data_IF_207806846108
#
_entry.id   IF_207806846108
#
_cell.length_a   1.000
_cell.length_b   1.000
_cell.length_c   1.000
_cell.angle_alpha   90.00
_cell.angle_beta   90.00
_cell.angle_gamma   90.00
#
_symmetry.space_group_name_H-M   'P 1'
#
loop_
_entity.id
_entity.type
_entity.pdbx_description
1 polymer ?
#
# COMPACT_ATOMS: atom_id res chain seq x y z
N UNK A 1 -1.93 -59.18 48.62
CA UNK A 1 0.18 -58.89 48.91
C UNK A 1 -0.12 -57.36 47.97
N UNK A 2 0.54 -56.37 49.09
CA UNK A 2 0.80 -55.29 48.67
C UNK A 2 2.09 -54.98 48.40
N UNK A 3 2.57 -54.37 47.92
CA UNK A 3 4.51 -54.08 47.56
C UNK A 3 4.23 -52.35 47.74
N UNK A 4 5.57 -51.89 47.83
CA UNK A 4 5.35 -50.51 49.04
C UNK A 4 5.45 -49.32 48.15
N UNK A 5 5.30 -48.04 49.29
CA UNK A 5 5.36 -46.71 48.60
C UNK A 5 6.91 -46.07 48.99
N UNK A 6 7.10 -45.21 48.34
CA UNK A 6 8.19 -44.34 48.23
C UNK A 6 7.72 -42.87 48.16
N UNK A 7 7.91 -42.60 49.55
CA UNK A 7 8.29 -40.99 49.86
C UNK A 7 8.34 -39.74 49.10
N UNK A 8 7.77 -38.98 50.18
CA UNK A 8 7.76 -37.70 49.48
C UNK A 8 9.36 -37.22 49.68
N UNK A 9 9.51 -35.69 49.44
CA UNK A 9 10.33 -34.64 50.22
C UNK A 9 10.10 -33.83 49.48
N UNK A 10 9.31 -32.41 50.71
CA UNK A 10 9.47 -31.39 51.16
C UNK A 10 10.45 -30.51 52.01
N UNK A 11 11.45 -29.54 50.88
CA UNK A 11 12.21 -28.47 51.92
C UNK A 11 11.82 -27.56 50.91
N UNK A 12 10.94 -26.24 51.57
CA UNK A 12 11.70 -25.46 51.47
C UNK A 12 11.63 -24.22 50.90
N UNK A 13 11.41 -23.27 50.82
CA UNK A 13 10.62 -21.85 51.58
C UNK A 13 11.90 -20.73 50.64
N UNK A 14 11.09 -19.87 50.34
CA UNK A 14 11.06 -18.09 49.92
C UNK A 14 12.37 -18.07 50.88
N UNK A 15 13.24 -16.41 50.51
CA UNK A 15 12.13 -15.52 49.77
C UNK A 15 13.10 -14.21 48.62
N UNK A 16 12.30 -13.59 48.09
CA UNK A 16 12.79 -12.49 47.64
C UNK A 16 14.47 -11.72 46.98
N UNK A 17 13.53 -11.77 45.86
CA UNK A 17 15.49 -10.99 45.17
C UNK A 17 14.30 -9.67 44.06
N UNK A 18 14.15 -8.45 44.71
CA UNK A 18 13.88 -7.10 43.83
C UNK A 18 14.99 -6.99 42.91
N UNK A 19 14.25 -7.12 41.75
CA UNK A 19 15.37 -7.02 40.50
C UNK A 19 14.93 -5.56 39.74
N UNK A 20 14.47 -4.41 39.40
CA UNK A 20 14.21 -3.55 39.13
C UNK A 20 14.61 -3.69 37.62
N UNK A 21 14.10 -4.23 36.37
CA UNK A 21 14.73 -4.00 34.92
C UNK A 21 13.74 -3.87 34.01
N UNK A 22 13.75 -2.34 33.98
CA UNK A 22 12.74 -1.86 32.71
C UNK A 22 11.95 -2.62 32.52
N UNK A 23 10.65 -2.21 32.24
CA UNK A 23 9.15 -2.25 31.81
C UNK A 23 9.50 -1.85 30.40
N UNK A 24 9.09 -2.16 29.33
CA UNK A 24 8.80 -1.13 28.23
C UNK A 24 9.34 -1.85 27.13
N UNK A 25 9.54 -3.38 26.45
CA UNK A 25 9.79 -3.85 24.92
C UNK A 25 10.35 -4.92 24.84
N UNK A 26 9.28 -5.65 24.99
CA UNK A 26 9.30 -7.20 23.96
C UNK A 26 7.85 -8.41 24.78
N UNK A 27 7.03 -7.59 24.44
CA UNK A 27 5.74 -8.87 24.31
C UNK A 27 4.72 -8.63 23.32
N UNK A 28 4.99 -8.77 21.89
CA UNK A 28 4.70 -8.82 20.67
C UNK A 28 4.42 -10.31 20.45
N UNK A 29 3.23 -10.62 20.20
CA UNK A 29 2.87 -12.11 20.19
C UNK A 29 2.75 -12.40 19.54
N UNK A 30 2.07 -14.01 19.32
CA UNK A 30 2.46 -15.27 17.98
C UNK A 30 1.39 -14.73 17.10
N UNK A 31 0.71 -13.98 17.23
CA UNK A 31 -0.49 -13.15 15.66
C UNK A 31 -0.63 -12.07 15.48
N UNK A 32 0.59 -11.18 15.57
CA UNK A 32 0.75 -10.04 14.83
C UNK A 32 1.65 -10.13 13.64
N UNK A 33 0.96 -9.42 12.47
CA UNK A 33 1.27 -9.03 10.97
C UNK A 33 2.53 -8.20 10.44
N UNK A 34 3.18 -8.27 9.79
CA UNK A 34 4.00 -7.47 9.52
C UNK A 34 3.20 -6.33 8.29
N UNK A 35 2.54 -5.44 8.25
CA UNK A 35 1.90 -4.41 7.16
C UNK A 35 2.58 -3.51 6.98
N UNK A 36 3.08 -2.77 5.65
CA UNK A 36 4.09 -1.83 5.17
C UNK A 36 2.92 -0.82 3.87
N UNK A 37 3.09 0.04 4.10
CA UNK A 37 2.24 1.41 3.23
C UNK A 37 3.70 1.87 2.47
N UNK A 38 3.57 1.83 1.07
CA UNK A 38 4.30 2.06 0.28
C UNK A 38 4.22 3.86 -0.46
N UNK A 39 4.16 4.78 -0.45
CA UNK A 39 4.29 5.50 -1.32
C UNK A 39 5.68 5.31 -2.74
N UNK A 40 5.18 5.28 -3.52
CA UNK A 40 6.17 4.42 -4.87
C UNK A 40 6.23 6.32 -5.58
N UNK A 41 7.48 5.58 -5.97
CA UNK A 41 7.86 6.70 -7.18
C UNK A 41 8.98 5.97 -8.34
N UNK A 42 8.68 6.31 -9.84
CA UNK A 42 9.24 5.80 -10.88
C UNK A 42 10.33 6.03 -10.84
N UNK A 43 11.14 6.85 -10.04
CA UNK A 43 12.21 7.71 -10.29
C UNK A 43 12.50 8.13 -8.59
N UNK A 44 13.31 7.02 -7.96
CA UNK A 44 13.69 6.88 -6.62
C UNK A 44 14.90 7.63 -6.86
N UNK A 45 15.26 8.71 -5.71
CA UNK A 45 16.76 8.81 -5.54
C UNK A 45 16.57 10.05 -4.14
N UNK A 46 18.00 10.10 -3.67
CA UNK A 46 18.07 10.52 -2.20
C UNK A 46 17.26 11.81 -1.85
N UNK A 47 16.48 12.39 -2.92
CA UNK A 47 15.87 13.78 -2.85
C UNK A 47 14.14 13.48 -2.94
N UNK A 48 14.14 12.19 -3.68
CA UNK A 48 12.72 11.70 -3.57
C UNK A 48 12.76 10.04 -3.50
N UNK A 49 13.04 9.59 -2.21
CA UNK A 49 13.04 7.77 -2.30
C UNK A 49 11.39 7.68 -2.51
N UNK A 50 11.26 6.17 -2.77
CA UNK A 50 10.30 5.31 -2.16
C UNK A 50 10.13 5.65 -0.42
N UNK A 51 9.16 6.10 0.26
CA UNK A 51 8.70 5.97 1.57
C UNK A 51 7.87 5.43 1.80
N UNK A 52 8.28 4.39 3.21
CA UNK A 52 7.81 3.06 3.25
C UNK A 52 7.19 3.22 5.01
N UNK A 53 5.78 3.42 4.89
CA UNK A 53 5.67 2.97 6.62
C UNK A 53 5.43 1.26 6.77
N UNK A 54 6.09 1.07 7.96
CA UNK A 54 6.49 -0.11 8.84
C UNK A 54 5.65 -0.40 10.18
N UNK A 55 4.39 -1.09 9.94
CA UNK A 55 3.23 -1.11 10.83
C UNK A 55 3.43 -2.69 11.91
N UNK A 56 2.90 -2.81 13.07
CA UNK A 56 2.95 -4.04 13.00
C UNK A 56 0.86 -4.13 13.19
N UNK A 57 -0.03 -5.23 12.95
CA UNK A 57 -1.31 -5.27 12.66
C UNK A 57 -1.25 -6.40 13.78
N UNK A 58 -2.42 -6.58 14.86
CA UNK A 58 -2.77 -7.05 15.52
C UNK A 58 -4.24 -6.90 16.16
N UNK A 59 -5.48 -8.01 16.03
CA UNK A 59 -6.65 -7.73 16.49
C UNK A 59 -7.40 -6.50 15.54
N UNK A 60 -7.24 -5.99 15.11
CA UNK A 60 -8.08 -4.84 14.29
C UNK A 60 -7.09 -3.63 14.72
N UNK A 61 -5.96 -3.56 15.76
CA UNK A 61 -5.03 -1.98 15.98
C UNK A 61 -3.53 -2.49 14.71
N UNK A 62 -3.30 -0.97 14.16
CA UNK A 62 -2.52 -0.88 12.91
C UNK A 62 -1.78 0.18 13.94
N UNK A 63 -0.16 -0.39 14.55
CA UNK A 63 0.84 0.06 15.07
C UNK A 63 1.45 1.04 13.85
N UNK A 64 1.60 2.11 13.84
CA UNK A 64 3.09 2.76 13.04
C UNK A 64 4.51 2.61 13.73
N UNK A 65 5.26 1.36 13.43
CA UNK A 65 6.32 1.48 14.03
C UNK A 65 7.91 2.64 13.96
N UNK A 66 7.51 2.86 11.86
CA UNK A 66 8.61 3.86 11.35
C UNK A 66 8.10 3.74 10.38
N UNK A 67 8.64 5.08 9.50
CA UNK A 67 8.18 5.48 8.22
C UNK A 67 9.57 5.98 7.48
N UNK A 68 10.08 4.71 7.05
CA UNK A 68 11.46 4.11 6.32
C UNK A 68 11.83 5.18 5.25
N UNK A 69 12.54 6.16 5.41
CA UNK A 69 13.22 6.84 3.62
C UNK A 69 14.31 6.40 3.19
N UNK A 70 14.98 4.91 3.41
CA UNK A 70 16.06 4.86 2.81
C UNK A 70 16.05 4.42 1.51
N UNK A 71 14.86 4.06 0.76
CA UNK A 71 14.44 3.18 -0.21
C UNK A 71 14.64 4.15 -1.37
N UNK A 72 15.95 4.77 -1.68
CA UNK A 72 16.50 5.51 -2.09
C UNK A 72 16.68 5.35 -3.96
N UNK A 73 16.77 4.03 -4.26
CA UNK A 73 16.79 3.72 -5.32
C UNK A 73 15.74 2.06 -5.94
N UNK A 74 15.79 1.55 -6.89
CA UNK A 74 15.29 -0.16 -7.23
C UNK A 74 15.90 -0.37 -6.71
N UNK A 75 16.99 -0.77 -6.45
CA UNK A 75 17.82 -1.94 -5.98
C UNK A 75 17.34 -2.59 -4.14
N UNK A 76 17.16 -1.05 -3.58
CA UNK A 76 16.77 -1.26 -2.39
C UNK A 76 15.09 -1.48 -2.41
N UNK A 77 14.48 -1.45 -2.90
CA UNK A 77 12.81 -1.78 -3.47
C UNK A 77 12.89 -3.19 -3.41
N UNK A 78 13.57 -3.68 -4.64
CA UNK A 78 14.14 -5.18 -4.68
C UNK A 78 14.37 -6.08 -3.81
N UNK A 79 14.92 -5.23 -2.86
CA UNK A 79 15.68 -5.78 -1.41
C UNK A 79 14.30 -6.11 -0.43
N UNK A 80 13.85 -5.06 -0.56
CA UNK A 80 12.53 -4.87 0.18
C UNK A 80 11.14 -5.83 -0.06
N UNK A 81 11.07 -6.19 -1.49
CA UNK A 81 10.40 -7.35 -1.75
C UNK A 81 10.86 -8.33 -1.92
N UNK A 82 11.87 -8.58 -1.33
CA UNK A 82 12.96 -9.60 -1.35
C UNK A 82 13.25 -10.18 0.33
N UNK A 83 12.38 -9.49 1.22
CA UNK A 83 12.82 -9.47 2.70
C UNK A 83 11.70 -10.97 2.85
N UNK A 84 12.45 -11.76 4.06
CA UNK A 84 11.19 -12.62 4.21
C UNK A 84 9.85 -12.60 4.33
N UNK A 85 9.34 -13.11 4.44
CA UNK A 85 7.62 -12.95 5.18
C UNK A 85 7.48 -13.94 6.21
N UNK A 86 6.28 -13.88 6.71
CA UNK A 86 5.16 -13.44 6.14
C UNK A 86 5.24 -11.70 6.25
N UNK A 87 4.41 -11.10 5.30
CA UNK A 87 4.28 -9.38 5.36
C UNK A 87 2.94 -9.31 4.33
N UNK A 88 2.51 -8.49 4.71
CA UNK A 88 1.31 -7.71 3.41
C UNK A 88 2.09 -6.09 3.07
N UNK A 89 2.19 -5.51 2.05
CA UNK A 89 2.53 -4.39 1.52
C UNK A 89 1.23 -3.82 0.53
N UNK A 90 0.52 -2.09 0.62
CA UNK A 90 0.28 -2.12 0.06
C UNK A 90 1.04 -0.79 -0.56
N UNK A 91 0.60 -0.91 -2.06
CA UNK A 91 1.59 -0.08 -2.80
C UNK A 91 0.56 0.84 -3.59
N UNK A 92 1.41 2.24 -3.83
CA UNK A 92 0.53 3.26 -4.50
C UNK A 92 1.02 3.52 -5.52
N UNK A 93 0.89 2.21 -6.50
CA UNK A 93 0.55 2.91 -7.88
C UNK A 93 -0.16 1.61 -8.92
N UNK A 94 -0.67 1.97 -9.86
CA UNK A 94 -1.35 0.91 -10.81
C UNK A 94 -0.61 -0.30 -11.05
N UNK A 95 -1.10 -1.99 -10.70
CA UNK A 95 -0.65 -3.17 -10.91
C UNK A 95 -0.80 -3.72 -12.61
N UNK A 96 -1.86 -3.04 -12.60
CA UNK A 96 -2.15 -3.08 -13.99
C UNK A 96 -2.52 -1.70 -15.28
N UNK A 97 -3.39 -2.57 -16.57
CA UNK A 97 -3.42 -1.57 -17.54
C UNK A 97 -5.05 -2.11 -17.78
N UNK A 98 -5.78 -1.20 -18.29
CA UNK A 98 -6.95 -1.50 -18.86
C UNK A 98 -7.20 -2.32 -19.59
N UNK A 99 -7.84 -3.61 -19.95
CA UNK A 99 -7.28 -4.67 -20.61
C UNK A 99 -7.98 -4.20 -21.98
N UNK A 100 -9.39 -3.03 -22.19
CA UNK A 100 -9.19 -2.80 -23.71
C UNK A 100 -7.61 -2.23 -24.26
N UNK A 101 -6.99 -1.86 -23.59
CA UNK A 101 -5.68 -1.29 -23.82
C UNK A 101 -5.19 -2.75 -24.04
N UNK A 102 -4.82 -3.46 -23.39
CA UNK A 102 -4.04 -4.82 -23.68
C UNK A 102 -4.68 -5.46 -24.81
N UNK A 103 -5.45 -5.51 -25.01
CA UNK A 103 -5.99 -6.43 -25.85
C UNK A 103 -5.75 -5.55 -27.31
N UNK A 104 -6.26 -4.42 -27.47
CA UNK A 104 -6.35 -3.52 -28.98
C UNK A 104 -4.69 -3.61 -29.38
N UNK A 105 -3.92 -3.93 -28.26
CA UNK A 105 -2.66 -3.54 -28.17
C UNK A 105 -2.04 -4.99 -29.12
N UNK A 106 -2.95 -5.65 -28.84
CA UNK A 106 -2.37 -7.02 -28.94
C UNK A 106 -1.44 -7.89 -28.23
N UNK A 107 -1.68 -7.50 -26.88
CA UNK A 107 -0.54 -7.83 -25.49
C UNK A 107 -0.87 -9.30 -25.34
N UNK A 108 -0.86 -10.27 -24.31
CA UNK A 108 -1.07 -11.68 -24.03
C UNK A 108 -2.26 -10.96 -23.41
N UNK A 109 -3.17 -11.76 -22.48
CA UNK A 109 -4.13 -11.96 -21.68
C UNK A 109 -4.22 -12.10 -20.23
N UNK A 110 -2.44 -12.75 -20.25
CA UNK A 110 -2.65 -12.53 -18.59
C UNK A 110 -1.49 -11.68 -18.03
N UNK A 111 -1.54 -11.42 -17.25
CA UNK A 111 -1.13 -10.01 -16.39
C UNK A 111 0.35 -10.43 -16.12
N UNK A 112 0.44 -11.89 -15.79
CA UNK A 112 2.27 -12.30 -15.86
C UNK A 112 3.02 -12.02 -17.17
N UNK A 113 2.07 -12.36 -18.31
CA UNK A 113 2.41 -12.81 -19.81
C UNK A 113 2.74 -11.12 -20.07
N UNK A 114 1.81 -10.06 -20.40
CA UNK A 114 1.88 -9.22 -20.39
C UNK A 114 3.41 -8.10 -19.72
N UNK A 115 2.95 -8.32 -17.87
CA UNK A 115 3.88 -7.43 -17.36
C UNK A 115 4.93 -8.12 -17.27
N UNK A 116 5.57 -9.13 -17.92
CA UNK A 116 6.77 -10.18 -18.41
C UNK A 116 7.51 -9.34 -19.63
N UNK A 117 6.95 -8.46 -20.52
CA UNK A 117 7.30 -8.01 -21.61
C UNK A 117 7.91 -6.48 -21.00
N UNK A 118 8.24 -5.99 -20.02
CA UNK A 118 9.12 -4.96 -19.52
C UNK A 118 10.17 -5.31 -18.18
N UNK A 119 10.87 -5.01 -18.67
CA UNK A 119 12.07 -5.27 -17.26
C UNK A 119 12.42 -3.98 -16.40
N UNK A 120 11.40 -2.90 -16.48
CA UNK A 120 10.99 -1.51 -15.84
C UNK A 120 12.46 -0.74 -15.74
N UNK A 121 13.41 -0.76 -17.10
CA UNK A 121 14.38 -0.07 -17.07
C UNK A 121 14.03 1.70 -17.88
N UNK A 122 14.77 2.63 -17.68
CA UNK A 122 14.51 3.80 -18.32
C UNK A 122 13.63 3.58 -20.09
N UNK A 123 14.58 2.46 -20.87
CA UNK A 123 14.43 2.24 -22.19
C UNK A 123 12.80 1.80 -22.18
N UNK A 124 12.74 1.04 -20.88
CA UNK A 124 10.95 0.47 -20.91
C UNK A 124 9.92 2.04 -20.83
N UNK A 125 10.08 2.55 -19.87
CA UNK A 125 9.19 3.89 -19.60
C UNK A 125 9.49 4.60 -21.22
N UNK A 126 10.38 4.96 -21.78
CA UNK A 126 10.64 5.42 -23.00
C UNK A 126 9.94 4.62 -24.50
N UNK A 127 9.68 3.97 -24.71
CA UNK A 127 9.34 2.42 -25.21
C UNK A 127 7.53 2.85 -25.16
N UNK A 128 6.92 2.81 -23.60
CA UNK A 128 5.48 3.04 -23.09
C UNK A 128 5.31 4.11 -23.30
N UNK A 129 5.90 5.24 -23.71
CA UNK A 129 5.46 6.54 -23.24
C UNK A 129 5.73 6.70 -24.79
N UNK A 130 5.85 6.09 -25.98
CA UNK A 130 6.12 6.45 -27.56
C UNK A 130 4.48 5.63 -27.88
N UNK A 131 4.39 4.75 -26.94
CA UNK A 131 3.38 3.54 -27.48
C UNK A 131 2.00 4.17 -26.92
N UNK A 132 2.05 4.60 -25.65
CA UNK A 132 0.69 5.35 -25.58
C UNK A 132 0.67 6.21 -25.81
N UNK A 133 1.57 7.64 -26.80
CA UNK A 133 1.35 8.84 -27.06
C UNK A 133 1.17 7.99 -28.86
N UNK A 134 1.43 6.90 -29.15
CA UNK A 134 1.01 6.41 -31.06
C UNK A 134 -0.65 5.75 -30.52
N UNK A 135 -0.86 5.13 -29.42
CA UNK A 135 -2.25 4.75 -29.05
C UNK A 135 -3.38 6.11 -29.40
N UNK A 136 -2.92 7.09 -28.36
CA UNK A 136 -3.73 8.05 -28.54
C UNK A 136 -3.72 8.78 -29.83
N UNK A 137 -3.13 9.17 -30.48
CA UNK A 137 -3.40 10.04 -31.91
C UNK A 137 -4.32 9.17 -32.89
N UNK A 138 -4.31 7.60 -32.32
CA UNK A 138 -5.14 6.83 -33.55
C UNK A 138 -6.78 6.67 -32.81
N UNK A 139 -6.78 7.54 -31.72
CA UNK A 139 -8.31 7.54 -30.91
C UNK A 139 -8.97 8.62 -31.09
N UNK A 140 -10.36 8.57 -31.32
CA UNK A 140 -11.48 9.82 -31.50
C UNK A 140 -10.94 10.54 -30.18
N UNK A 141 -11.79 11.60 -30.07
CA UNK A 141 -11.75 12.73 -28.69
C UNK A 141 -12.85 11.98 -28.04
N UNK A 142 -12.39 12.40 -26.58
CA UNK A 142 -12.49 11.23 -25.64
C UNK A 142 -12.43 9.71 -25.46
N UNK A 143 -11.65 8.81 -26.04
CA UNK A 143 -11.36 7.80 -26.00
C UNK A 143 -9.49 7.75 -25.66
N UNK A 144 -8.97 8.90 -25.87
CA UNK A 144 -7.77 8.94 -25.46
C UNK A 144 -7.15 8.32 -24.04
N UNK A 145 -7.89 7.96 -23.21
CA UNK A 145 -7.59 7.91 -21.82
C UNK A 145 -8.72 6.54 -21.87
N UNK A 146 -8.22 5.25 -21.61
CA UNK A 146 -8.46 4.50 -20.72
C UNK A 146 -8.41 4.31 -19.74
N UNK A 147 -9.62 3.92 -18.68
CA UNK A 147 -10.00 3.61 -17.16
C UNK A 147 -10.09 2.15 -16.78
N UNK A 148 -9.82 2.01 -16.08
CA UNK A 148 -9.84 0.27 -15.13
C UNK A 148 -11.39 1.13 -14.39
N UNK A 149 -11.66 -0.49 -14.35
CA UNK A 149 -13.48 -0.31 -13.57
C UNK A 149 -13.17 0.47 -11.99
N UNK A 150 -11.64 -0.26 -11.39
CA UNK A 150 -11.34 0.30 -10.25
C UNK A 150 -11.25 2.36 -10.00
N UNK A 151 -10.54 2.47 -11.20
CA UNK A 151 -9.83 3.90 -11.48
C UNK A 151 -11.26 4.70 -11.63
N UNK A 152 -12.30 4.48 -12.47
CA UNK A 152 -13.22 5.02 -11.93
C UNK A 152 -14.28 5.14 -10.99
N UNK A 153 -14.17 4.35 -10.60
CA UNK A 153 -15.11 4.12 -8.83
C UNK A 153 -14.01 4.85 -7.71
N UNK A 154 -12.66 5.01 -7.76
CA UNK A 154 -12.10 6.02 -7.05
C UNK A 154 -11.77 6.61 -7.22
N UNK A 155 -12.24 7.60 -8.54
CA UNK A 155 -11.87 8.96 -9.31
C UNK A 155 -10.26 8.69 -9.23
N UNK A 156 -9.68 8.32 -9.67
CA UNK A 156 -8.15 8.30 -9.74
C UNK A 156 -7.80 8.26 -11.24
N UNK A 157 -6.48 9.06 -11.79
CA UNK A 157 -6.20 8.99 -13.07
C UNK A 157 -6.05 8.14 -13.57
N UNK A 158 -6.00 7.65 -14.99
CA UNK A 158 -5.93 6.18 -15.77
C UNK A 158 -4.55 5.76 -15.75
N UNK A 159 -3.82 4.89 -15.42
CA UNK A 159 -2.91 3.86 -15.77
C UNK A 159 -1.84 4.45 -17.12
N UNK A 160 -2.72 5.46 -18.13
CA UNK A 160 -1.85 5.73 -19.09
C UNK A 160 -1.37 7.25 -18.88
N UNK A 161 -1.38 7.46 -17.65
CA UNK A 161 -0.56 8.79 -17.56
C UNK A 161 0.05 9.15 -17.14
N UNK A 162 1.05 10.17 -18.09
CA UNK A 162 2.45 10.12 -18.08
C UNK A 162 3.07 11.40 -17.86
N UNK A 163 2.06 12.38 -17.34
CA UNK A 163 2.38 13.44 -16.76
C UNK A 163 1.48 14.27 -15.72
N UNK A 164 1.82 15.21 -14.29
CA UNK A 164 1.26 15.36 -13.59
C UNK A 164 1.83 14.52 -12.63
N UNK A 165 0.64 13.10 -12.33
CA UNK A 165 0.48 12.02 -11.64
C UNK A 165 1.19 11.28 -12.59
N UNK A 166 2.67 10.50 -12.84
CA UNK A 166 2.67 9.71 -14.03
C UNK A 166 2.53 8.45 -13.54
N UNK A 167 1.53 7.72 -13.12
CA UNK A 167 1.36 6.55 -12.63
C UNK A 167 1.51 5.62 -13.74
N UNK A 168 1.34 5.59 -14.71
CA UNK A 168 1.84 4.62 -16.20
C UNK A 168 3.51 4.29 -15.99
N UNK A 169 4.02 5.61 -15.72
CA UNK A 169 5.86 5.34 -15.22
C UNK A 169 6.03 4.22 -14.14
N UNK A 170 5.12 4.56 -13.34
CA UNK A 170 5.35 3.89 -11.96
C UNK A 170 4.34 2.28 -12.27
N UNK A 171 3.47 2.11 -13.25
CA UNK A 171 3.10 0.63 -13.48
C UNK A 171 4.99 0.47 -14.27
N UNK A 172 5.34 0.93 -14.99
CA UNK A 172 6.24 0.06 -16.04
C UNK A 172 7.83 -0.19 -15.26
N UNK A 173 7.25 0.70 -13.88
CA UNK A 173 8.57 0.33 -13.16
C UNK A 173 8.40 -0.57 -11.92
N UNK A 174 7.36 -0.72 -11.39
CA UNK A 174 6.99 -1.39 -10.45
C UNK A 174 6.42 -2.60 -10.47
N UNK A 175 5.04 -2.92 -11.76
CA UNK A 175 4.60 -4.59 -11.55
C UNK A 175 5.85 -5.34 -11.89
N UNK A 176 6.74 -5.08 -12.89
CA UNK A 176 7.64 -6.15 -13.63
C UNK A 176 8.46 -6.24 -12.05
N UNK A 177 8.70 -5.68 -11.38
CA UNK A 177 9.46 -5.51 -9.80
C UNK A 177 9.14 -6.56 -8.80
N UNK A 178 7.16 -6.57 -8.99
CA UNK A 178 6.46 -7.68 -8.42
C UNK A 178 6.68 -8.95 -8.88
N UNK A 179 6.72 -9.06 -10.31
CA UNK A 179 6.38 -10.22 -10.91
C UNK A 179 7.98 -11.30 -10.24
N UNK A 180 8.74 -10.59 -10.57
CA UNK A 180 10.49 -11.10 -10.57
C UNK A 180 10.58 -11.32 -9.17
N UNK A 181 9.95 -10.67 -7.98
CA UNK A 181 10.13 -10.75 -6.40
C UNK A 181 9.17 -12.12 -6.67
N UNK A 182 8.74 -12.43 -7.08
CA UNK A 182 7.41 -13.41 -6.60
C UNK A 182 6.83 -13.26 -5.49
N UNK A 183 5.89 -12.30 -5.59
CA UNK A 183 5.44 -12.05 -4.09
C UNK A 183 3.87 -12.17 -4.65
N UNK A 184 3.00 -12.35 -3.72
CA UNK A 184 1.40 -13.01 -4.23
C UNK A 184 0.58 -11.46 -4.49
N UNK A 185 0.50 -11.13 -5.71
CA UNK A 185 -0.03 -9.80 -6.55
C UNK A 185 -1.25 -10.23 -6.29
N UNK A 186 -2.17 -9.50 -5.64
CA UNK A 186 -3.49 -9.95 -5.58
C UNK A 186 -4.20 -7.96 -6.14
N UNK A 187 -5.48 -8.80 -7.71
CA UNK A 187 -5.88 -9.83 -7.63
C UNK A 187 -5.15 -10.19 -8.87
N UNK A 188 -4.00 -9.80 -9.29
CA UNK A 188 -3.31 -9.86 -10.42
C UNK A 188 -2.84 -10.77 -10.89
N UNK A 189 -2.11 -12.12 -9.83
CA UNK A 189 -0.67 -12.86 -9.42
C UNK A 189 -1.26 -13.83 -8.22
N UNK A 190 -2.11 -14.23 -8.03
CA UNK A 190 -2.62 -15.02 -6.80
C UNK A 190 -1.25 -16.35 -6.85
N UNK A 191 -0.60 -16.30 -5.85
CA UNK A 191 0.37 -17.28 -5.90
C UNK A 191 1.04 -18.21 -4.90
N UNK A 192 0.37 -18.06 -3.76
CA UNK A 192 0.37 -18.95 -2.29
C UNK A 192 1.66 -17.98 -1.50
N UNK A 193 2.29 -17.01 -2.08
CA UNK A 193 3.51 -16.83 -1.50
C UNK A 193 2.72 -15.65 0.14
N UNK A 194 3.65 -16.37 1.32
CA UNK A 194 2.88 -14.90 2.14
C UNK A 194 3.63 -13.84 2.37
N UNK A 195 4.06 -13.59 1.39
CA UNK A 195 4.39 -11.89 0.79
C UNK A 195 3.30 -11.55 0.09
N UNK A 196 2.68 -10.57 1.01
CA UNK A 196 1.28 -10.46 -0.50
C UNK A 196 1.30 -8.85 -0.78
N UNK A 197 1.01 -8.49 -1.96
CA UNK A 197 0.75 -6.86 -2.20
C UNK A 197 -0.40 -7.03 -2.74
N UNK A 198 -1.12 -5.55 -2.31
CA UNK A 198 -2.15 -4.93 -2.58
C UNK A 198 -1.96 -3.80 -3.26
N UNK A 199 -2.44 -3.63 -4.33
CA UNK A 199 -2.89 -1.70 -4.97
C UNK A 199 -3.44 -0.72 -3.65
N UNK A 200 -3.32 0.28 -3.23
CA UNK A 200 -3.71 1.28 -2.19
C UNK A 200 -3.85 2.42 -3.65
N UNK A 201 -4.37 3.40 -2.43
CA UNK A 201 -4.66 4.52 -3.33
C UNK A 201 -4.54 5.83 -1.93
N UNK A 202 -3.62 6.25 -1.66
CA UNK A 202 -3.93 6.93 -0.32
C UNK A 202 -4.85 8.48 -0.70
N UNK A 203 -4.30 9.09 -1.70
CA UNK A 203 -5.35 9.57 -2.56
C UNK A 203 -6.65 9.40 -1.82
N UNK A 204 -7.26 8.47 -2.16
CA UNK A 204 -8.74 8.10 -1.92
C UNK A 204 -9.32 8.09 -0.35
N UNK A 205 -8.43 7.73 0.63
CA UNK A 205 -8.31 7.83 1.90
C UNK A 205 -8.23 9.08 2.31
N UNK A 206 -7.29 10.28 2.18
CA UNK A 206 -7.25 11.86 2.34
C UNK A 206 -8.47 12.31 2.05
N UNK A 207 -8.96 12.26 1.20
CA UNK A 207 -10.36 12.40 0.48
C UNK A 207 -11.16 12.52 1.21
N UNK A 208 -11.70 11.05 1.87
CA UNK A 208 -12.84 10.94 2.33
C UNK A 208 -12.63 11.90 3.93
N UNK A 209 -11.14 12.02 4.60
CA UNK A 209 -11.09 12.53 5.17
C UNK A 209 -11.39 14.07 5.28
N UNK A 210 -10.92 14.55 4.14
CA UNK A 210 -10.91 16.41 4.40
C UNK A 210 -11.85 16.84 3.19
N UNK A 211 -12.13 16.33 2.00
CA UNK A 211 -12.68 16.35 0.80
C UNK A 211 -11.43 16.54 0.07
N UNK A 212 -11.55 17.06 -1.23
CA UNK A 212 -10.76 17.40 -2.27
C UNK A 212 -9.94 19.00 -2.24
N UNK A 213 -9.34 18.96 -0.98
CA UNK A 213 -8.35 19.49 -0.27
C UNK A 213 -7.31 19.65 -0.90
N UNK A 214 -6.03 20.21 -1.45
CA UNK A 214 -4.65 19.91 -1.57
C UNK A 214 -4.01 19.52 -0.36
N UNK A 215 -3.32 18.59 0.46
CA UNK A 215 -2.79 18.45 1.81
C UNK A 215 -0.66 18.39 1.30
N UNK A 216 -0.57 17.74 0.09
CA UNK A 216 0.61 17.73 -0.66
C UNK A 216 0.82 19.55 -1.74
N UNK A 217 1.97 19.82 -1.19
CA UNK A 217 2.96 20.61 -1.98
C UNK A 217 2.78 20.44 -3.05
N UNK A 218 1.67 21.03 -4.40
CA UNK A 218 1.85 20.81 -6.08
C UNK A 218 1.95 22.09 -6.97
N UNK A 219 1.24 22.44 -7.66
CA UNK A 219 1.46 24.03 -8.38
C UNK A 219 0.40 24.93 -7.96
N UNK A 220 -0.51 24.54 -6.86
CA UNK A 220 -1.59 25.09 -6.54
C UNK A 220 -1.56 26.69 -5.68
N UNK A 221 -2.37 27.49 -5.77
CA UNK A 221 -2.27 28.99 -5.08
C UNK A 221 -2.25 28.70 -3.72
N UNK A 222 -2.81 27.57 -3.30
CA UNK A 222 -2.60 27.30 -1.87
C UNK A 222 -1.59 27.80 -0.82
N UNK A 223 -1.46 28.20 0.23
CA UNK A 223 -0.45 28.42 0.99
C UNK A 223 -0.10 27.50 1.56
N UNK A 224 1.20 27.18 2.18
CA UNK A 224 2.06 26.29 2.87
C UNK A 224 1.73 25.90 4.08
N UNK A 225 0.84 26.79 4.86
CA UNK A 225 0.52 26.88 6.23
C UNK A 225 -1.11 26.17 6.32
N UNK A 226 -1.66 26.26 5.10
CA UNK A 226 -3.10 25.82 4.75
C UNK A 226 -2.99 24.16 4.71
N UNK A 227 -2.03 23.66 4.21
CA UNK A 227 -1.51 22.48 3.64
C UNK A 227 -1.34 21.82 5.07
N UNK A 228 -0.42 22.40 5.75
CA UNK A 228 -0.10 21.76 7.09
C UNK A 228 -1.65 21.20 7.83
N UNK A 229 -2.32 22.50 8.02
CA UNK A 229 -3.38 22.21 8.88
C UNK A 229 -4.38 21.11 8.28
N UNK A 230 -4.29 20.84 7.00
CA UNK A 230 -5.13 20.19 6.28
C UNK A 230 -4.01 18.83 6.57
N UNK A 231 -2.86 18.63 6.51
CA UNK A 231 -2.09 17.58 7.08
C UNK A 231 -3.13 16.79 8.65
N UNK A 232 -2.53 17.76 9.16
CA UNK A 232 -2.86 17.99 10.54
C UNK A 232 -4.42 17.02 10.75
N UNK A 233 -5.63 17.77 9.89
CA UNK A 233 -6.67 17.08 9.74
C UNK A 233 -7.14 15.69 9.22
N UNK A 234 -5.91 15.58 8.39
CA UNK A 234 -5.73 13.70 8.03
C UNK A 234 -5.06 13.37 9.29
N UNK A 235 -4.53 13.18 9.86
CA UNK A 235 -3.81 12.50 10.88
C UNK A 235 -4.68 12.31 11.91
N UNK A 236 -5.56 13.74 12.43
CA UNK A 236 -6.50 13.72 13.83
C UNK A 236 -7.60 12.71 13.01
N UNK A 237 -7.97 12.66 12.09
CA UNK A 237 -9.14 11.89 11.39
C UNK A 237 -8.76 10.38 11.90
N UNK A 238 -7.39 10.11 11.47
CA UNK A 238 -7.09 8.38 11.38
C UNK A 238 -6.98 8.12 12.77
N UNK A 239 -6.59 9.08 13.88
CA UNK A 239 -6.57 8.65 15.09
C UNK A 239 -7.34 8.74 15.54
N UNK A 240 -9.11 9.67 15.52
CA UNK A 240 -10.03 9.39 15.96
C UNK A 240 -11.01 8.34 15.31
N UNK A 241 -10.17 7.82 14.22
CA UNK A 241 -11.57 6.98 13.51
C UNK A 241 -12.84 7.75 13.34
N UNK A 242 -11.98 8.76 12.33
CA UNK A 242 -14.02 9.58 12.32
C UNK A 242 -14.63 9.06 11.27
N UNK A 243 -15.93 8.44 11.46
CA UNK A 243 -16.91 8.48 10.63
C UNK A 243 -16.82 8.75 8.91
N UNK A 244 -16.61 7.31 8.00
CA UNK A 244 -16.66 7.71 6.82
C UNK A 244 -15.23 7.11 5.88
N UNK A 245 -14.77 6.92 7.26
CA UNK A 245 -13.15 5.80 6.99
C UNK A 245 -13.94 4.55 6.61
N UNK A 246 -14.81 3.84 6.81
CA UNK A 246 -14.88 2.45 7.29
C UNK A 246 -14.08 1.74 7.31
N UNK A 247 -13.02 1.69 7.62
CA UNK A 247 -11.54 0.90 7.77
C UNK A 247 -11.87 -0.54 9.04
N UNK A 248 -12.33 0.54 9.91
CA UNK A 248 -12.82 -0.43 10.88
C UNK A 248 -11.37 -0.91 12.05
N UNK A 249 -10.89 0.30 11.76
CA UNK A 249 -9.58 -0.27 12.47
C UNK A 249 -8.77 0.99 13.51
N UNK A 250 -8.31 0.54 14.69
CA UNK A 250 -7.06 1.93 16.12
C UNK A 250 -6.38 2.17 15.13
N UNK A 251 -6.15 2.95 14.75
CA UNK A 251 -4.51 3.23 14.54
C UNK A 251 -3.52 3.78 15.74
N UNK A 252 -2.50 3.75 15.51
CA UNK A 252 -1.50 4.44 16.70
C UNK A 252 -0.39 4.44 15.89
N UNK A 253 -0.34 5.65 16.14
CA UNK A 253 0.97 6.30 15.39
C UNK A 253 1.76 7.12 17.14
N UNK A 254 3.58 7.33 17.39
CA UNK A 254 4.03 8.10 17.90
C UNK A 254 3.93 9.71 17.37
N UNK A 255 4.27 10.61 18.35
CA UNK A 255 4.23 11.99 18.54
C UNK A 255 5.29 12.01 18.05
N UNK A 256 6.33 11.27 17.51
CA UNK A 256 7.78 11.85 16.91
C UNK A 256 7.38 11.64 15.27
N UNK A 257 6.51 10.55 14.74
CA UNK A 257 6.12 10.22 13.57
C UNK A 257 4.90 10.77 12.84
N UNK A 258 4.05 11.63 13.94
CA UNK A 258 3.42 12.45 13.60
C UNK A 258 3.49 13.71 13.20
N UNK A 259 4.61 14.16 13.99
CA UNK A 259 5.13 15.92 13.70
C UNK A 259 6.30 15.34 12.17
N UNK A 260 6.89 14.10 12.13
CA UNK A 260 7.70 13.76 10.97
C UNK A 260 6.34 13.90 9.49
N UNK A 261 5.17 13.57 9.55
CA UNK A 261 4.17 13.46 8.60
C UNK A 261 3.66 14.81 8.61
N UNK A 262 3.88 15.76 9.52
CA UNK A 262 3.18 17.42 9.52
C UNK A 262 4.30 18.30 8.92
N UNK A 263 5.49 17.83 9.20
CA UNK A 263 6.76 18.63 8.62
C UNK A 263 7.20 18.28 7.05
N UNK A 264 6.65 17.31 6.47
CA UNK A 264 6.47 16.60 5.47
C UNK A 264 5.36 16.96 4.11
N UNK A 265 6.35 18.28 3.25
CA UNK A 265 5.76 19.41 2.15
C UNK A 265 5.15 18.86 0.99
N UNK A 266 5.99 16.96 0.96
CA UNK A 266 5.94 16.61 -0.20
C UNK A 266 4.34 15.64 0.23
N UNK A 267 3.98 14.80 1.53
CA UNK A 267 3.35 14.08 1.78
C UNK A 267 3.36 13.01 1.65
N UNK A 268 4.87 12.56 1.60
CA UNK A 268 4.98 10.93 0.65
C UNK A 268 5.10 10.64 2.07
N UNK A 269 5.56 10.79 3.15
CA UNK A 269 5.33 10.38 4.48
C UNK A 269 4.13 9.80 4.82
N UNK A 270 3.44 10.72 4.90
CA UNK A 270 1.36 10.82 5.41
C UNK A 270 0.80 9.30 4.36
N UNK A 271 1.01 9.64 3.02
CA UNK A 271 0.78 9.03 1.94
C UNK A 271 0.92 7.66 1.90
N UNK A 272 2.40 7.35 2.17
CA UNK A 272 3.23 5.99 3.29
C UNK A 272 2.17 5.27 3.96
N UNK A 273 1.51 6.05 5.20
CA UNK A 273 0.67 5.59 6.33
C UNK A 273 -0.83 5.46 6.12
N UNK A 274 -1.16 6.20 4.67
CA UNK A 274 -2.11 5.90 4.47
C UNK A 274 -2.71 4.59 3.64
N UNK A 275 -1.42 4.66 3.06
CA UNK A 275 -1.10 3.22 1.98
C UNK A 275 -1.28 1.58 2.83
N UNK A 276 -0.45 2.17 4.83
CA UNK A 276 -0.57 0.97 5.28
C UNK A 276 -1.95 0.89 5.57
N UNK A 277 -2.76 1.61 6.22
CA UNK A 277 -4.30 1.73 6.79
C UNK A 277 -4.90 0.70 5.47
N UNK A 278 -4.80 1.30 4.49
CA UNK A 278 -5.60 0.73 3.41
C UNK A 278 -5.10 -0.99 2.65
N UNK A 279 -3.96 -1.25 3.58
CA UNK A 279 -3.18 -2.78 3.22
C UNK A 279 -3.31 -3.36 4.82
N UNK A 280 -3.63 -2.86 5.84
CA UNK A 280 -4.18 -3.24 6.91
C UNK A 280 -5.75 -3.68 6.83
N UNK A 281 -6.25 -2.96 6.35
CA UNK A 281 -8.22 -3.39 5.76
C UNK A 281 -7.88 -4.57 5.20
N UNK A 282 -7.41 -4.30 4.08
CA UNK A 282 -7.29 -5.72 2.89
C UNK A 282 -6.66 -6.69 3.43
N UNK A 283 -6.30 -7.01 4.47
CA UNK A 283 -5.76 -7.93 5.63
C UNK A 283 -6.50 -8.30 6.39
N UNK A 284 -7.20 -7.39 6.95
CA UNK A 284 -8.34 -8.27 7.76
C UNK A 284 -9.76 -8.78 6.91
N UNK A 285 -10.07 -7.97 5.61
CA UNK A 285 -10.86 -9.00 4.78
C UNK A 285 -10.40 -10.07 3.78
N UNK A 286 -8.84 -10.67 4.24
CA UNK A 286 -8.47 -11.89 4.02
C UNK A 286 -9.37 -13.11 3.25
N UNK A 287 -10.38 -13.19 4.52
CA UNK A 287 -11.17 -14.45 4.60
C UNK A 287 -12.67 -13.85 3.74
N UNK A 288 -12.80 -12.95 3.02
CA UNK A 288 -13.88 -11.90 2.58
C UNK A 288 -13.10 -11.69 0.96
N UNK A 289 -11.90 -12.09 0.41
CA UNK A 289 -11.50 -11.86 -0.52
C UNK A 289 -10.62 -10.74 -0.84
N UNK A 290 -10.12 -10.01 0.42
CA UNK A 290 -9.42 -9.02 0.97
C UNK A 290 -9.96 -7.80 0.00
N UNK A 291 -11.33 -7.72 0.27
CA UNK A 291 -12.28 -6.34 0.04
C UNK A 291 -11.42 -6.34 -1.78
N UNK A 292 -11.46 -7.53 -2.62
CA UNK A 292 -11.80 -7.48 -3.86
C UNK A 292 -12.91 -8.03 -4.38
N UNK A 293 -13.62 -7.55 -4.98
CA UNK A 293 -14.79 -8.18 -5.68
C UNK A 293 -14.67 -9.09 -6.62
N UNK A 294 -15.56 -10.25 -6.41
CA UNK A 294 -14.97 -11.45 -7.49
C UNK A 294 -15.24 -11.69 -8.95
N UNK A 295 -15.92 -10.11 -9.34
CA UNK A 295 -16.04 -9.83 -10.39
C UNK A 295 -14.43 -8.88 -11.05
N UNK A 296 -13.88 -8.48 -10.30
CA UNK A 296 -12.87 -7.47 -10.59
C UNK A 296 -12.00 -8.31 -11.50
N UNK A 297 -11.15 -7.91 -12.83
CA UNK A 297 -10.78 -8.07 -13.91
C UNK A 297 -9.37 -8.61 -13.63
N UNK A 298 -8.52 -9.61 -13.03
CA UNK A 298 -7.45 -9.62 -12.70
C UNK A 298 -6.17 -8.96 -13.33
N UNK A 299 -6.26 -8.58 -14.89
CA UNK A 299 -5.33 -7.83 -15.55
C UNK A 299 -5.23 -6.80 -15.48
N UNK A 300 -6.50 -5.72 -14.77
CA UNK A 300 -6.76 -4.46 -14.55
C UNK A 300 -6.23 -3.98 -13.21
N UNK A 301 -6.31 -5.20 -12.18
CA UNK A 301 -5.95 -5.20 -10.72
C UNK A 301 -7.19 -4.30 -10.33
N UNK A 302 -6.79 -3.99 -8.66
CA UNK A 302 -7.69 -3.35 -7.99
C UNK A 302 -7.60 -2.76 -6.95
N UNK A 303 -7.52 -1.05 -6.19
CA UNK A 303 -7.65 -0.26 -5.38
C UNK A 303 -8.15 -1.21 -4.33
N UNK A 304 -7.15 -1.38 -3.31
CA UNK A 304 -8.21 -2.00 -2.33
C UNK A 304 -8.84 -0.88 -1.32
N UNK A 305 -10.07 -0.77 -1.23
CA UNK A 305 -10.55 0.77 -0.03
C UNK A 305 -12.19 0.11 -0.23
N UNK A 306 -12.95 0.36 1.53
CA UNK A 306 -13.68 0.04 1.51
C UNK A 306 -14.78 0.51 1.03
N UNK A 307 -14.44 1.76 0.18
CA UNK A 307 -15.49 2.68 -0.74
C UNK A 307 -16.24 2.14 -2.34
N UNK A 308 -15.11 0.80 -2.55
CA UNK A 308 -15.14 0.53 -3.63
C UNK A 308 -15.75 -0.52 -3.85
N UNK A 309 -16.25 -1.17 -2.66
CA UNK A 309 -17.00 -2.68 -2.34
C UNK A 309 -18.74 -2.05 -2.76
N UNK A 310 -19.44 -1.16 -2.47
CA UNK A 310 -20.48 -0.60 -2.33
C UNK A 310 -20.71 0.47 -3.44
N UNK A 311 -19.80 0.97 -4.63
CA UNK A 311 -20.62 1.32 -5.92
C UNK A 311 -21.13 0.79 -6.92
N UNK A 312 -22.55 1.28 -6.93
CA UNK A 312 -23.24 0.43 -7.77
C UNK A 312 -23.06 0.46 -9.50
N UNK A 313 -22.85 -0.75 -9.27
CA UNK A 313 -22.38 -0.84 -10.86
C UNK A 313 -23.12 -0.10 -11.83
N UNK A 314 -22.33 1.31 -12.43
CA UNK A 314 -22.95 1.99 -13.40
C UNK A 314 -23.20 1.59 -14.66
N UNK A 315 -23.55 0.25 -15.22
CA UNK A 315 -23.72 -0.37 -16.01
C UNK A 315 -25.21 -1.13 -15.83
#
# INVERSE_FOLDING_TARGET
MPGPPVSAIIVGGLPCGQGWCSAGAARWRRCAVRIYGVDFTSAPSSAKPIVCAKCWFEEGKLQVEEINTGISDFGAFEAFLGAPGPWVAGLDFPFGLPRKLVEELGWPCSWAEYVGGFCGTDEDVRRFEILIAGYRLRKPPGQKHLFRETDRRAGAVSPMSLYGTPVGRMFVRGAPRLLRAGVNVLPCRPVGDSRTVVEVYPGLAARKLVGRVPYKRGRAKSGLSEMAEVRRRIVEGLLRGLPGLDYGLLIEIEDELIEQCLADETGDRLDSVLCAVQAAWAYSQREFGWGIPPWCDPVEGWITDPALLDAPNPF
#
